data_IF_252123183548
#
_entry.id   IF_252123183548
#
_cell.length_a   1.000
_cell.length_b   1.000
_cell.length_c   1.000
_cell.angle_alpha   90.00
_cell.angle_beta   90.00
_cell.angle_gamma   90.00
#
_symmetry.space_group_name_H-M   'P 1'
#
loop_
_entity.id
_entity.type
_entity.pdbx_description
1 polymer ?
#
# COMPACT_ATOMS: atom_id res chain seq x y z
N UNK A 1 37.71 0.60 -12.28
CA UNK A 1 37.09 0.22 -10.50
C UNK A 1 35.71 -0.38 -10.67
N UNK A 2 35.75 -1.03 -9.40
CA UNK A 2 33.71 -1.75 -9.77
C UNK A 2 33.30 -1.48 -8.16
N UNK A 3 31.68 -1.23 -8.70
CA UNK A 3 30.79 -1.00 -7.93
C UNK A 3 30.17 -2.23 -7.33
N UNK A 4 30.49 -2.42 -6.03
CA UNK A 4 30.52 -3.95 -5.28
C UNK A 4 28.90 -4.31 -5.63
N UNK A 5 28.67 -5.70 -5.94
CA UNK A 5 27.06 -5.77 -5.48
C UNK A 5 26.37 -5.54 -4.12
N UNK A 6 27.22 -5.42 -3.73
CA UNK A 6 26.85 -5.54 -1.79
C UNK A 6 26.52 -3.83 -1.61
N UNK A 7 27.32 -2.55 -2.30
CA UNK A 7 26.74 -1.01 -1.98
C UNK A 7 25.97 -0.84 -2.98
N UNK A 8 25.53 -1.90 -4.15
CA UNK A 8 24.64 -1.44 -4.65
C UNK A 8 23.70 -1.87 -4.79
N UNK A 9 23.03 -2.93 -3.57
CA UNK A 9 21.77 -3.69 -3.55
C UNK A 9 21.56 -2.77 -2.07
N UNK A 10 22.29 -2.16 -1.46
CA UNK A 10 21.97 -1.51 -0.33
C UNK A 10 21.47 0.19 -0.95
N UNK A 11 22.10 0.80 -1.75
CA UNK A 11 21.58 1.69 -2.31
C UNK A 11 19.83 1.31 -2.98
N UNK A 12 19.79 0.70 -4.06
CA UNK A 12 18.77 0.25 -4.46
C UNK A 12 17.42 -0.55 -3.43
N UNK A 13 17.82 -0.89 -2.27
CA UNK A 13 17.05 -1.54 -1.46
C UNK A 13 16.39 -0.16 -0.55
N UNK A 14 17.85 0.70 -0.55
CA UNK A 14 16.83 2.07 0.47
C UNK A 14 15.87 2.72 -0.30
N UNK A 15 16.18 2.77 -1.50
CA UNK A 15 15.21 3.70 -2.74
C UNK A 15 13.82 2.83 -2.47
N UNK A 16 13.96 0.93 -2.58
CA UNK A 16 12.78 0.26 -2.84
C UNK A 16 11.75 0.56 -1.55
N UNK A 17 12.85 0.84 -0.41
CA UNK A 17 12.23 1.17 0.94
C UNK A 17 10.91 2.50 0.75
N UNK A 18 11.83 3.68 0.52
CA UNK A 18 11.13 4.81 0.17
C UNK A 18 9.82 4.84 -0.94
N UNK A 19 9.80 3.98 -1.89
CA UNK A 19 8.39 3.72 -2.93
C UNK A 19 7.96 2.71 -2.27
N UNK A 20 8.17 1.93 -1.48
CA UNK A 20 6.78 0.70 -0.76
C UNK A 20 6.46 1.21 0.14
N UNK A 21 7.09 2.25 1.14
CA UNK A 21 6.65 3.10 2.15
C UNK A 21 5.52 4.22 1.82
N UNK A 22 5.81 4.65 0.49
CA UNK A 22 4.89 5.94 0.03
C UNK A 22 3.72 4.82 -0.71
N UNK A 23 3.80 3.81 -1.10
CA UNK A 23 2.99 3.41 -1.95
C UNK A 23 2.09 2.90 -0.63
N UNK A 24 2.15 2.29 0.17
CA UNK A 24 1.73 1.30 1.52
C UNK A 24 0.92 2.40 2.44
N UNK A 25 1.39 3.42 2.80
CA UNK A 25 1.02 4.74 3.44
C UNK A 25 -0.62 4.97 1.95
N UNK A 26 -0.40 5.56 1.14
CA UNK A 26 -1.65 5.46 0.54
C UNK A 26 -2.62 4.51 0.12
N UNK A 27 -2.14 3.29 0.11
CA UNK A 27 -3.45 1.83 0.56
C UNK A 27 -4.18 2.16 1.79
N UNK A 28 -3.40 2.36 2.86
CA UNK A 28 -3.38 2.73 4.18
C UNK A 28 -4.73 3.47 4.46
N UNK A 29 -4.51 4.92 3.37
CA UNK A 29 -5.08 5.85 3.81
C UNK A 29 -6.38 5.77 3.20
N UNK A 30 -6.19 4.81 1.71
CA UNK A 30 -7.18 4.78 0.54
C UNK A 30 -8.59 3.57 1.79
N UNK A 31 -7.82 2.81 2.52
CA UNK A 31 -8.56 1.70 3.29
C UNK A 31 -9.68 2.59 4.58
N UNK A 32 -9.11 3.84 4.65
CA UNK A 32 -9.40 4.79 5.80
C UNK A 32 -10.67 5.74 5.40
N UNK A 33 -10.27 6.09 4.33
CA UNK A 33 -11.49 7.53 3.84
C UNK A 33 -12.02 6.83 2.42
N UNK A 34 -11.98 5.80 1.82
CA UNK A 34 -12.29 5.25 0.50
C UNK A 34 -11.82 6.44 -0.59
N UNK A 35 -12.56 6.16 -1.78
CA UNK A 35 -12.13 6.97 -3.18
C UNK A 35 -12.84 7.38 -3.34
N UNK A 36 -14.11 7.87 -2.54
CA UNK A 36 -15.07 8.74 -3.60
C UNK A 36 -14.53 10.12 -3.62
N UNK A 37 -14.19 10.79 -2.78
CA UNK A 37 -13.57 12.35 -2.54
C UNK A 37 -12.00 12.28 -3.03
N UNK A 38 -11.59 12.80 -4.39
CA UNK A 38 -10.50 12.97 -4.92
C UNK A 38 -9.59 13.65 -4.62
N UNK A 39 -10.44 14.89 -4.25
CA UNK A 39 -9.39 16.09 -3.75
C UNK A 39 -8.32 15.43 -2.23
N UNK A 40 -8.97 15.20 -1.44
CA UNK A 40 -8.20 14.85 -0.02
C UNK A 40 -7.16 13.61 -0.55
N UNK A 41 -7.47 12.75 -1.84
CA UNK A 41 -6.73 11.83 -2.10
C UNK A 41 -5.57 12.44 -3.11
N UNK A 42 -5.75 13.39 -3.53
CA UNK A 42 -4.66 14.06 -4.76
C UNK A 42 -3.63 15.19 -3.47
N UNK A 43 -4.39 15.57 -2.29
CA UNK A 43 -3.32 16.18 -1.08
C UNK A 43 -2.81 15.35 -0.82
N UNK A 44 -2.92 13.90 -0.32
CA UNK A 44 -2.48 13.03 0.40
C UNK A 44 -1.30 12.56 -0.22
N UNK A 45 -1.75 12.12 -1.93
CA UNK A 45 -0.68 11.69 -2.17
C UNK A 45 -0.02 12.42 -2.92
N UNK A 46 0.08 14.11 -2.76
CA UNK A 46 0.89 14.93 -3.12
C UNK A 46 2.11 15.05 -2.20
N UNK A 47 1.36 14.80 -0.98
CA UNK A 47 2.63 15.14 0.36
C UNK A 47 3.35 13.65 0.16
N UNK A 48 2.93 12.81 0.24
CA UNK A 48 3.36 11.64 0.39
C UNK A 48 4.87 11.73 -0.76
N UNK A 49 4.52 11.91 -1.74
CA UNK A 49 5.27 12.04 -3.37
C UNK A 49 6.52 13.36 -3.06
N UNK A 50 5.86 14.40 -2.40
CA UNK A 50 7.12 15.30 -1.68
C UNK A 50 8.04 14.94 -1.00
N UNK A 51 7.75 14.45 0.11
CA UNK A 51 8.17 13.60 1.46
C UNK A 51 9.46 12.54 0.74
N UNK A 52 8.92 11.15 -0.10
CA UNK A 52 9.22 10.71 -0.38
C UNK A 52 10.09 10.45 -1.46
N UNK A 53 9.74 11.61 -2.44
CA UNK A 53 10.59 11.73 -3.67
C UNK A 53 11.63 12.88 -3.57
N UNK A 54 11.58 13.38 -2.39
CA UNK A 54 12.72 14.47 -1.81
C UNK A 54 14.12 13.16 -1.26
N UNK A 55 12.98 12.60 -0.56
CA UNK A 55 14.43 11.35 -0.01
C UNK A 55 15.00 10.63 -1.44
N UNK A 56 14.13 9.96 -2.00
CA UNK A 56 14.89 9.49 -3.32
C UNK A 56 15.45 10.48 -4.34
N UNK A 57 15.13 11.80 -4.45
CA UNK A 57 16.35 12.69 -4.84
C UNK A 57 18.16 12.80 -4.10
N UNK A 58 17.93 12.78 -2.88
CA UNK A 58 18.84 13.16 -2.23
C UNK A 58 19.37 11.59 -1.86
N UNK A 59 19.12 10.14 -1.90
CA UNK A 59 20.18 9.44 -1.80
C UNK A 59 20.34 9.12 -3.55
N UNK A 60 19.56 9.85 -4.46
CA UNK A 60 20.52 10.08 -6.16
C UNK A 60 21.53 10.54 -5.99
N UNK A 61 21.28 11.63 -5.53
CA UNK A 61 22.50 12.84 -5.57
C UNK A 61 23.77 12.37 -4.84
N UNK A 62 23.58 11.57 -3.82
CA UNK A 62 24.80 10.86 -2.87
C UNK A 62 25.63 9.86 -3.62
N UNK A 63 24.65 8.91 -4.27
CA UNK A 63 25.39 7.89 -5.13
C UNK A 63 25.83 8.70 -6.29
N UNK A 64 25.17 9.53 -7.11
CA UNK A 64 26.22 9.80 -7.75
C UNK A 64 27.50 11.21 -7.64
N UNK A 65 27.35 11.90 -6.15
CA UNK A 65 28.29 11.98 -6.24
C UNK A 65 29.37 11.34 -5.71
N UNK A 66 28.97 10.06 -4.85
CA UNK A 66 30.28 9.41 -4.25
C UNK A 66 30.71 8.64 -5.78
N UNK A 67 29.93 8.26 -6.76
CA UNK A 67 30.13 7.56 -8.36
C UNK A 67 31.32 9.13 -8.82
N UNK A 68 30.86 9.98 -8.99
CA UNK A 68 32.27 11.30 -9.48
C UNK A 68 33.62 11.44 -8.46
N UNK A 69 33.55 11.13 -6.91
CA UNK A 69 33.93 11.02 -6.14
C UNK A 69 35.45 9.86 -6.24
N UNK A 70 34.81 8.70 -6.36
CA UNK A 70 35.46 7.52 -6.66
C UNK A 70 36.34 7.64 -8.23
N UNK A 71 35.45 8.56 -8.86
CA UNK A 71 36.49 8.12 -9.97
C UNK A 71 36.99 9.22 -10.28
N UNK A 72 37.35 9.83 -9.46
CA UNK A 72 38.64 10.83 -9.18
C UNK A 72 37.88 12.32 -10.10
N UNK A 73 36.78 12.38 -10.81
CA UNK A 73 36.70 13.50 -11.65
C UNK A 73 35.83 14.37 -10.66
N UNK A 74 36.22 16.20 -11.37
CA UNK A 74 36.10 17.05 -10.81
C UNK A 74 34.89 17.40 -11.13
N UNK A 75 33.39 17.20 -11.27
CA UNK A 75 32.30 17.63 -11.72
C UNK A 75 31.55 18.46 -10.79
N UNK A 76 30.18 19.20 -10.59
CA UNK A 76 29.55 19.99 -9.26
C UNK A 76 28.67 19.25 -8.66
N UNK A 77 28.59 18.99 -7.63
CA UNK A 77 28.25 18.36 -6.95
C UNK A 77 26.32 18.15 -7.44
N UNK A 78 25.65 16.99 -7.46
CA UNK A 78 24.25 16.54 -8.00
C UNK A 78 23.19 17.41 -7.66
N UNK A 79 22.78 17.51 -8.67
CA UNK A 79 21.49 18.42 -8.26
C UNK A 79 20.20 17.64 -7.97
N UNK A 80 18.95 17.85 -7.09
CA UNK A 80 18.27 17.03 -7.27
C UNK A 80 17.31 17.10 -8.49
N UNK A 81 16.62 16.48 -8.93
CA UNK A 81 15.30 17.10 -10.26
C UNK A 81 14.07 17.22 -9.22
N UNK A 82 13.41 17.72 -10.01
CA UNK A 82 11.82 17.88 -9.89
C UNK A 82 11.20 17.08 -8.76
N UNK A 83 10.31 16.81 -7.95
CA UNK A 83 9.30 15.68 -7.70
C UNK A 83 8.10 15.99 -8.56
N UNK A 84 7.18 14.93 -8.76
CA UNK A 84 5.49 15.20 -9.89
C UNK A 84 5.01 16.10 -9.21
N UNK A 85 5.05 17.22 -10.18
CA UNK A 85 3.85 18.25 -9.81
C UNK A 85 2.60 18.08 -9.27
N UNK A 86 1.73 18.86 -8.58
CA UNK A 86 0.32 18.29 -8.49
C UNK A 86 -0.46 18.49 -9.69
N UNK A 87 -0.37 18.81 -10.70
CA UNK A 87 -0.73 18.27 -11.74
C UNK A 87 -0.74 16.83 -12.75
N UNK A 88 0.63 16.35 -12.29
CA UNK A 88 0.94 15.07 -12.41
C UNK A 88 -0.04 14.06 -11.73
N UNK A 89 0.19 14.33 -10.36
CA UNK A 89 -0.58 14.02 -9.02
C UNK A 89 -1.72 13.66 -9.31
N UNK A 90 -2.87 14.66 -9.91
CA UNK A 90 -4.03 14.28 -9.99
C UNK A 90 -4.66 14.40 -11.25
N UNK A 91 -3.93 13.96 -12.02
CA UNK A 91 -3.80 13.15 -13.47
C UNK A 91 -3.47 11.76 -13.07
N UNK A 92 -2.57 10.94 -11.74
CA UNK A 92 -2.59 9.88 -11.56
C UNK A 92 -3.41 9.35 -11.01
N UNK A 93 -4.10 10.24 -9.70
CA UNK A 93 -5.10 9.90 -8.74
C UNK A 93 -6.37 9.84 -9.55
N UNK A 94 -6.51 10.75 -10.39
CA UNK A 94 -7.83 10.74 -11.50
C UNK A 94 -7.98 9.13 -12.55
N UNK A 95 -6.84 9.00 -12.77
CA UNK A 95 -6.27 7.20 -13.41
C UNK A 95 -7.10 6.44 -12.87
N UNK A 96 -6.58 6.27 -11.46
CA UNK A 96 -6.43 5.01 -10.58
C UNK A 96 -7.38 4.90 -9.90
N UNK A 97 -8.64 5.81 -9.44
CA UNK A 97 -9.55 6.17 -8.22
C UNK A 97 -10.21 4.64 -7.73
N UNK A 98 -10.63 4.13 -9.07
CA UNK A 98 -11.40 2.90 -9.33
C UNK A 98 -10.60 1.61 -9.03
N UNK A 99 -9.34 1.72 -8.55
CA UNK A 99 -8.09 0.85 -7.95
C UNK A 99 -7.44 1.40 -7.02
N UNK A 100 -7.54 0.59 -5.80
CA UNK A 100 -6.74 1.02 -5.08
C UNK A 100 -5.38 0.75 -5.07
N UNK A 101 -5.05 -0.44 -5.85
CA UNK A 101 -3.87 -1.06 -5.76
C UNK A 101 -3.44 -0.42 -7.23
N UNK A 102 -4.01 -0.01 -7.95
CA UNK A 102 -2.98 1.06 -9.09
C UNK A 102 -2.74 2.04 -8.54
N UNK A 103 -3.60 2.96 -7.56
CA UNK A 103 -3.39 4.35 -7.30
C UNK A 103 -2.10 3.96 -6.21
N UNK A 104 -1.52 3.07 -5.38
CA UNK A 104 -0.84 2.74 -4.40
C UNK A 104 0.71 2.53 -5.76
N UNK A 105 0.48 1.52 -6.46
CA UNK A 105 1.38 1.60 -7.64
C UNK A 105 2.19 3.34 -8.59
N UNK A 106 1.17 4.05 -8.72
CA UNK A 106 1.08 5.38 -8.97
C UNK A 106 1.91 6.13 -8.26
N UNK A 107 1.44 6.13 -7.04
CA UNK A 107 2.07 7.05 -5.96
C UNK A 107 4.04 5.93 -5.90
N UNK A 108 4.29 4.99 -5.78
CA UNK A 108 5.25 4.43 -5.27
C UNK A 108 5.79 4.65 -7.30
N UNK A 109 5.32 4.84 -7.96
CA UNK A 109 6.24 4.98 -9.68
C UNK A 109 7.05 6.52 -9.52
N UNK A 110 5.37 7.43 -8.70
CA UNK A 110 6.68 8.80 -9.52
C UNK A 110 7.46 9.19 -7.98
N UNK A 111 7.56 8.27 -6.45
CA UNK A 111 8.53 8.63 -6.19
C UNK A 111 9.80 8.07 -6.47
N UNK A 112 9.81 6.65 -7.10
CA UNK A 112 10.79 6.06 -7.86
C UNK A 112 11.49 7.11 -8.78
N UNK A 113 10.50 7.64 -10.17
CA UNK A 113 10.96 8.05 -10.72
C UNK A 113 11.79 9.63 -10.46
N UNK A 114 11.11 10.39 -9.70
CA UNK A 114 12.06 11.29 -8.92
C UNK A 114 13.60 10.81 -8.80
N UNK A 115 13.99 9.83 -7.95
CA UNK A 115 15.87 9.19 -7.93
C UNK A 115 15.86 8.89 -9.31
N UNK A 116 15.31 8.69 -10.39
CA UNK A 116 16.13 8.48 -11.53
C UNK A 116 15.96 9.56 -12.34
N UNK A 117 15.37 10.14 -12.56
CA UNK A 117 15.40 11.91 -13.17
C UNK A 117 16.99 12.67 -12.81
N UNK A 118 16.41 12.74 -11.27
CA UNK A 118 17.88 12.98 -10.82
C UNK A 118 19.37 12.42 -11.04
N UNK A 119 19.34 11.33 -11.50
CA UNK A 119 20.47 10.29 -11.66
C UNK A 119 20.54 10.50 -13.51
N UNK A 120 19.33 10.63 -13.88
CA UNK A 120 19.73 11.11 -15.49
C UNK A 120 19.97 13.01 -15.82
N UNK A 121 19.35 13.26 -14.58
CA UNK A 121 19.78 14.64 -14.86
C UNK A 121 21.16 15.42 -15.11
N UNK A 122 21.83 14.69 -13.56
CA UNK A 122 23.50 14.96 -13.52
C UNK A 122 24.10 13.88 -14.67
N UNK A 123 23.85 13.02 -14.51
CA UNK A 123 24.62 12.02 -16.03
C UNK A 123 24.23 12.74 -17.49
N UNK A 124 23.56 13.74 -17.47
CA UNK A 124 23.26 14.23 -18.95
C UNK A 124 23.92 15.66 -19.04
N UNK A 125 24.30 16.57 -17.48
CA UNK A 125 25.40 17.79 -17.87
C UNK A 125 26.48 17.51 -17.59
N UNK A 126 26.94 16.59 -17.46
CA UNK A 126 27.98 15.71 -17.07
C UNK A 126 28.58 15.34 -18.10
N UNK A 127 27.63 14.88 -18.91
CA UNK A 127 28.12 13.69 -20.33
C UNK A 127 28.57 12.36 -19.86
N UNK A 128 27.89 12.20 -18.51
CA UNK A 128 28.56 10.71 -17.76
C UNK A 128 27.68 9.57 -18.83
N UNK A 129 28.03 8.47 -18.49
CA UNK A 129 27.53 7.22 -18.96
C UNK A 129 26.59 6.53 -18.14
N UNK A 130 25.60 6.05 -18.73
CA UNK A 130 24.30 5.52 -17.63
C UNK A 130 23.84 3.95 -17.78
N UNK A 131 23.70 3.21 -17.40
CA UNK A 131 23.08 2.19 -17.98
C UNK A 131 22.09 1.45 -16.40
N UNK A 132 20.63 0.79 -17.27
CA UNK A 132 20.02 0.50 -16.49
C UNK A 132 20.18 -1.05 -16.31
N UNK A 133 20.49 -1.10 -14.81
CA UNK A 133 20.81 -2.30 -13.80
C UNK A 133 19.83 -2.74 -13.26
N UNK A 134 19.16 -4.25 -13.93
CA UNK A 134 18.24 -5.37 -13.64
C UNK A 134 18.53 -5.50 -11.97
N UNK A 135 17.68 -6.01 -11.17
CA UNK A 135 17.66 -6.38 -9.59
C UNK A 135 16.51 -7.20 -10.06
N UNK A 136 16.72 -8.57 -9.14
CA UNK A 136 16.11 -10.01 -9.14
C UNK A 136 15.33 -10.27 -10.03
N UNK A 137 13.93 -10.49 -10.33
CA UNK A 137 12.99 -11.26 -11.23
C UNK A 137 12.77 -9.78 -12.11
N UNK A 138 13.73 -9.67 -13.18
CA UNK A 138 13.84 -8.63 -14.21
C UNK A 138 12.77 -8.90 -15.11
N UNK A 139 11.67 -8.06 -15.24
CA UNK A 139 10.49 -7.99 -16.14
C UNK A 139 10.99 -7.90 -18.23
N UNK A 140 10.60 -8.06 -18.58
CA UNK A 140 11.41 -8.12 -19.97
C UNK A 140 11.45 -6.30 -20.44
N UNK A 141 10.34 -5.39 -20.28
CA UNK A 141 10.87 -4.52 -20.30
C UNK A 141 12.35 -3.85 -19.67
N UNK A 142 12.38 -4.27 -18.48
CA UNK A 142 13.88 -3.89 -17.83
C UNK A 142 15.15 -4.92 -18.67
N UNK A 143 14.88 -6.12 -19.19
CA UNK A 143 15.69 -6.74 -19.92
C UNK A 143 16.37 -6.01 -21.45
N UNK A 144 15.24 -5.48 -21.65
CA UNK A 144 15.03 -4.77 -22.80
C UNK A 144 16.11 -3.12 -22.80
N UNK A 145 16.12 -2.71 -21.96
CA UNK A 145 16.70 -1.70 -21.57
C UNK A 145 17.88 -1.71 -20.88
N UNK A 146 18.25 -2.83 -20.29
CA UNK A 146 19.52 -3.41 -19.70
C UNK A 146 20.50 -3.99 -20.74
N UNK A 147 19.76 -4.73 -22.11
CA UNK A 147 20.58 -5.15 -23.18
C UNK A 147 20.90 -3.60 -24.50
N UNK A 148 21.09 -2.59 -23.73
CA UNK A 148 21.91 -1.45 -24.68
C UNK A 148 23.03 -0.77 -23.76
N UNK A 149 23.10 -1.57 -22.44
CA UNK A 149 24.30 -1.68 -22.37
C UNK A 149 24.91 0.05 -21.71
N UNK A 150 25.74 0.56 -21.32
CA UNK A 150 26.32 1.78 -21.17
C UNK A 150 25.96 2.93 -22.47
N UNK A 151 25.26 3.87 -22.32
CA UNK A 151 25.29 4.91 -23.20
C UNK A 151 25.95 6.42 -22.51
N UNK A 152 26.16 7.23 -23.63
CA UNK A 152 26.40 8.64 -23.01
C UNK A 152 25.53 9.05 -22.62
N UNK A 153 25.08 9.81 -21.64
CA UNK A 153 23.68 10.77 -21.32
C UNK A 153 23.53 11.88 -22.50
N UNK A 154 22.78 11.90 -23.38
CA UNK A 154 22.63 13.13 -24.21
C UNK A 154 21.23 13.12 -24.23
N UNK A 155 20.69 14.71 -24.82
CA UNK A 155 19.24 14.69 -25.26
C UNK A 155 18.26 13.34 -26.09
N UNK A 156 19.48 13.10 -26.86
CA UNK A 156 18.97 12.07 -28.26
C UNK A 156 18.97 10.71 -27.23
N UNK A 157 19.77 9.84 -26.40
CA UNK A 157 19.91 8.78 -25.66
C UNK A 157 18.82 9.13 -24.52
N UNK A 158 18.58 10.24 -24.14
CA UNK A 158 16.85 9.87 -23.27
C UNK A 158 15.53 10.25 -24.14
N UNK A 159 15.99 11.14 -25.06
CA UNK A 159 14.59 10.88 -25.81
C UNK A 159 13.47 10.15 -25.52
N UNK A 160 12.33 9.93 -25.28
CA UNK A 160 11.46 8.93 -25.12
C UNK A 160 10.73 8.93 -23.49
N UNK A 161 11.63 9.60 -22.75
CA UNK A 161 10.74 9.81 -20.80
C UNK A 161 11.03 8.52 -20.50
N UNK A 162 12.52 7.63 -20.45
CA UNK A 162 13.02 5.90 -19.65
C UNK A 162 12.59 6.10 -18.51
N UNK A 163 12.45 7.31 -17.95
CA UNK A 163 12.00 7.41 -16.55
C UNK A 163 10.52 6.96 -16.08
N UNK A 164 9.58 7.97 -17.55
CA UNK A 164 7.95 7.89 -17.33
C UNK A 164 7.36 6.30 -17.37
N UNK A 165 8.39 5.45 -18.19
CA UNK A 165 8.22 4.22 -18.34
C UNK A 165 8.79 3.00 -16.82
N UNK A 166 8.87 3.94 -16.17
CA UNK A 166 9.49 2.61 -14.55
C UNK A 166 8.26 2.24 -14.20
N UNK A 167 8.68 1.10 -13.68
CA UNK A 167 7.77 0.42 -13.09
C UNK A 167 7.79 0.08 -11.48
N UNK A 168 6.59 0.62 -10.18
CA UNK A 168 6.46 0.60 -9.39
C UNK A 168 7.01 -0.34 -8.72
N UNK A 169 7.01 -1.81 -8.96
CA UNK A 169 7.32 -3.12 -8.12
C UNK A 169 8.92 -3.29 -8.90
N UNK A 170 9.55 -2.36 -9.35
CA UNK A 170 10.83 -2.94 -10.25
C UNK A 170 12.20 -2.51 -9.34
N UNK A 171 12.87 -2.85 -8.54
CA UNK A 171 13.77 -2.64 -7.86
C UNK A 171 15.00 -2.28 -8.72
N UNK A 172 15.00 -2.96 -10.05
CA UNK A 172 16.11 -2.27 -11.32
C UNK A 172 16.34 -0.54 -11.29
N UNK A 173 17.39 -0.05 -11.25
CA UNK A 173 17.67 0.97 -11.07
C UNK A 173 18.96 1.81 -12.13
N UNK A 174 19.07 3.34 -12.42
CA UNK A 174 19.82 3.45 -13.22
C UNK A 174 21.27 3.82 -12.62
N UNK A 175 22.60 2.99 -12.98
CA UNK A 175 24.11 3.29 -12.62
C UNK A 175 24.28 4.39 -13.60
N UNK A 176 25.28 4.87 -12.86
CA UNK A 176 26.42 6.06 -13.91
C UNK A 176 27.59 5.64 -13.59
N UNK A 177 28.27 5.90 -14.83
CA UNK A 177 29.79 5.92 -14.12
C UNK A 177 30.37 7.01 -15.43
N UNK A 178 32.32 7.37 -14.92
CA UNK A 178 32.71 8.40 -15.56
C UNK A 178 34.16 7.67 -15.98
N UNK A 179 34.04 6.56 -16.11
CA UNK A 179 35.17 5.97 -16.72
C UNK A 179 34.70 4.39 -17.67
N UNK A 180 34.96 4.16 -18.48
CA UNK A 180 34.70 2.78 -19.06
C UNK A 180 34.98 1.42 -18.38
N UNK A 181 36.38 1.86 -17.53
CA UNK A 181 36.94 0.86 -16.51
C UNK A 181 35.89 0.49 -15.42
N UNK A 182 35.07 1.77 -15.29
CA UNK A 182 34.01 1.83 -13.95
C UNK A 182 32.30 0.92 -14.66
N UNK A 183 32.41 -0.62 -13.31
CA UNK A 183 30.96 -1.37 -13.98
C UNK A 183 30.66 -1.49 -12.46
N UNK A 184 29.28 -1.98 -12.63
CA UNK A 184 28.64 -2.56 -11.43
C UNK A 184 28.90 -4.77 -11.64
N UNK A 185 28.88 -4.51 -10.09
CA UNK A 185 29.49 -5.79 -10.45
C UNK A 185 28.18 -7.23 -10.45
N UNK A 186 28.20 -7.84 -11.22
CA UNK A 186 27.08 -9.00 -11.48
C UNK A 186 26.09 -8.38 -12.93
N UNK A 187 26.45 -7.16 -13.47
CA UNK A 187 26.29 -6.67 -14.60
C UNK A 187 26.96 -6.67 -15.86
N UNK A 188 26.34 -7.48 -16.78
CA UNK A 188 26.52 -8.11 -17.83
C UNK A 188 25.89 -7.64 -18.80
N UNK A 189 25.74 -6.52 -19.94
CA UNK A 189 24.99 -6.24 -20.93
C UNK A 189 24.43 -7.31 -22.02
N UNK A 190 25.51 -7.82 -22.63
CA UNK A 190 25.87 -9.26 -23.24
C UNK A 190 24.77 -10.11 -22.49
N UNK A 191 24.48 -10.57 -21.68
CA UNK A 191 23.76 -11.62 -21.26
C UNK A 191 21.93 -11.10 -21.33
N UNK A 192 22.16 -10.13 -21.21
CA UNK A 192 20.56 -9.01 -21.75
C UNK A 192 20.38 -8.92 -23.03
N UNK A 193 21.27 -8.48 -23.70
CA UNK A 193 21.39 -8.67 -25.44
C UNK A 193 20.84 -10.05 -25.77
N UNK A 194 21.43 -10.94 -25.80
CA UNK A 194 21.11 -12.36 -25.91
C UNK A 194 19.81 -12.67 -25.69
N UNK A 195 19.49 -12.56 -24.81
CA UNK A 195 18.12 -12.54 -24.19
C UNK A 195 17.11 -12.20 -25.15
N UNK A 196 17.31 -10.93 -25.41
CA UNK A 196 16.54 -9.98 -26.62
C UNK A 196 17.03 -10.18 -28.00
N UNK A 197 18.05 -10.62 -28.10
CA UNK A 197 18.25 -11.72 -29.56
C UNK A 197 17.66 -12.63 -29.51
N UNK A 198 17.26 -13.59 -28.63
CA UNK A 198 16.74 -14.44 -28.63
C UNK A 198 14.99 -14.53 -28.71
N UNK A 199 14.66 -13.17 -28.41
CA UNK A 199 13.41 -12.88 -28.63
C UNK A 199 12.58 -11.83 -29.96
N UNK A 200 14.27 -11.98 -30.92
CA UNK A 200 14.26 -11.62 -32.33
C UNK A 200 13.53 -9.83 -32.13
N UNK A 201 14.28 -9.69 -31.05
CA UNK A 201 14.30 -7.79 -30.81
C UNK A 201 12.70 -7.14 -29.76
N UNK A 202 11.95 -8.22 -29.92
CA UNK A 202 10.45 -7.97 -29.74
C UNK A 202 10.22 -8.46 -28.35
N UNK A 203 9.74 -7.00 -27.46
CA UNK A 203 9.15 -7.27 -26.17
C UNK A 203 7.94 -8.23 -25.74
N UNK A 204 6.89 -8.10 -26.94
CA UNK A 204 5.72 -9.36 -26.45
C UNK A 204 6.20 -10.90 -26.93
N UNK A 205 7.32 -10.77 -27.74
CA UNK A 205 7.71 -12.07 -27.78
C UNK A 205 8.86 -12.70 -26.57
N UNK A 206 9.36 -11.84 -26.26
CA UNK A 206 10.12 -11.93 -24.77
C UNK A 206 9.31 -12.35 -23.24
N UNK A 207 8.14 -11.39 -23.69
CA UNK A 207 6.62 -11.32 -22.28
C UNK A 207 6.48 -12.56 -22.60
N UNK A 208 6.14 -13.23 -23.62
CA UNK A 208 5.14 -14.56 -23.75
C UNK A 208 6.58 -15.84 -23.50
N UNK A 209 7.79 -15.55 -23.94
CA UNK A 209 8.36 -16.69 -23.46
C UNK A 209 8.69 -16.48 -22.07
N UNK A 210 9.04 -15.80 -20.96
CA UNK A 210 8.93 -15.58 -20.09
C UNK A 210 7.86 -15.72 -19.10
N UNK A 211 6.54 -15.18 -19.64
CA UNK A 211 5.32 -15.88 -19.01
C UNK A 211 5.32 -17.49 -19.56
N UNK A 212 5.43 -18.45 -20.31
CA UNK A 212 5.92 -19.92 -20.86
C UNK A 212 7.10 -20.32 -19.58
N UNK A 213 8.39 -19.59 -19.39
CA UNK A 213 9.05 -20.48 -18.23
C UNK A 213 8.81 -20.33 -17.19
N UNK A 214 7.81 -19.06 -16.67
CA UNK A 214 7.26 -18.95 -15.40
C UNK A 214 5.70 -19.02 -14.81
N UNK A 215 4.86 -19.59 -16.07
CA UNK A 215 3.56 -20.14 -16.15
C UNK A 215 3.61 -20.99 -14.92
N UNK A 216 4.10 -22.15 -14.19
CA UNK A 216 3.98 -22.78 -13.22
C UNK A 216 4.38 -21.97 -12.00
N UNK A 217 5.01 -21.40 -12.06
CA UNK A 217 5.55 -20.59 -10.43
C UNK A 217 4.32 -19.71 -10.60
N UNK A 218 3.96 -19.08 -11.83
CA UNK A 218 2.82 -17.95 -11.98
C UNK A 218 1.48 -18.48 -11.17
N UNK A 219 1.08 -19.57 -11.49
CA UNK A 219 -0.02 -20.32 -11.33
C UNK A 219 0.09 -20.69 -10.30
N UNK A 220 0.98 -21.19 -9.90
CA UNK A 220 1.17 -21.48 -7.98
C UNK A 220 0.77 -20.53 -7.36
N UNK A 221 1.34 -18.86 -7.25
CA UNK A 221 1.23 -18.26 -6.78
C UNK A 221 -0.45 -17.26 -6.22
N UNK A 222 -0.68 -17.66 -7.69
CA UNK A 222 -2.17 -17.59 -8.23
C UNK A 222 -3.35 -18.40 -7.19
N UNK A 223 -2.94 -19.42 -7.22
CA UNK A 223 -3.68 -20.49 -6.40
C UNK A 223 -3.62 -20.46 -5.10
N UNK A 224 -2.40 -19.55 -4.30
CA UNK A 224 -1.64 -19.67 -3.19
C UNK A 224 -2.59 -18.28 -2.99
N UNK A 225 -2.63 -17.41 -3.30
CA UNK A 225 -3.15 -15.92 -2.95
C UNK A 225 -5.29 -16.05 -3.11
N UNK A 226 -5.51 -17.29 -4.18
CA UNK A 226 -7.42 -17.45 -3.81
C UNK A 226 -7.07 -18.18 -2.73
N UNK A 227 -6.27 -19.01 -2.50
CA UNK A 227 -6.31 -19.99 -1.48
C UNK A 227 -6.67 -19.21 0.40
N UNK A 228 -5.63 -18.31 0.22
CA UNK A 228 -5.67 -17.30 1.04
C UNK A 228 -7.13 -16.59 1.22
N UNK A 229 -7.42 -15.95 0.24
CA UNK A 229 -8.48 -15.21 0.39
C UNK A 229 -9.20 -15.82 0.43
N UNK A 230 -9.72 -17.06 0.20
CA UNK A 230 -11.12 -18.13 0.48
C UNK A 230 -11.01 -17.76 2.13
N UNK A 231 -9.84 -18.73 2.81
CA UNK A 231 -9.64 -18.77 3.96
C UNK A 231 -10.31 -17.45 4.93
N UNK A 232 -9.89 -16.31 4.44
CA UNK A 232 -9.94 -15.09 5.04
C UNK A 232 -11.46 -14.59 5.01
N UNK A 233 -12.25 -14.96 4.05
CA UNK A 233 -13.70 -15.07 3.62
C UNK A 233 -14.18 -16.29 4.27
N UNK A 234 -13.94 -17.73 4.62
CA UNK A 234 -14.20 -18.40 5.25
C UNK A 234 -14.59 -17.87 6.68
N UNK A 235 -13.10 -17.39 7.02
CA UNK A 235 -12.99 -17.13 8.84
C UNK A 235 -14.02 -15.78 9.19
N UNK A 236 -14.42 -15.36 8.45
CA UNK A 236 -15.39 -13.85 8.09
C UNK A 236 -16.57 -14.05 8.15
N UNK A 237 -17.20 -15.33 7.66
CA UNK A 237 -18.35 -15.94 7.66
C UNK A 237 -18.58 -16.56 8.22
N UNK A 238 -17.68 -17.51 8.94
CA UNK A 238 -17.58 -18.59 10.46
C UNK A 238 -17.83 -17.22 11.55
N UNK A 239 -17.28 -15.80 11.60
CA UNK A 239 -17.23 -15.33 12.67
C UNK A 239 -18.46 -14.11 12.57
N UNK A 240 -19.22 -14.03 11.55
CA UNK A 240 -20.77 -13.44 11.13
C UNK A 240 -21.44 -14.25 11.83
N UNK A 241 -21.30 -15.53 11.30
CA UNK A 241 -22.15 -16.78 11.68
C UNK A 241 -22.44 -17.00 13.19
N UNK A 242 -21.09 -16.90 13.94
CA UNK A 242 -20.71 -17.09 15.37
C UNK A 242 -21.53 -15.87 15.87
N UNK A 243 -21.54 -14.41 15.36
CA UNK A 243 -21.98 -13.34 15.89
C UNK A 243 -23.62 -13.39 15.76
N UNK A 244 -24.12 -13.87 14.89
CA UNK A 244 -25.52 -13.83 14.70
C UNK A 244 -25.42 -15.00 15.34
N UNK A 245 -25.28 -16.43 15.66
CA UNK A 245 -25.72 -17.03 17.00
C UNK A 245 -25.94 -16.73 18.32
N UNK A 246 -25.01 -15.92 18.56
CA UNK A 246 -24.71 -15.18 19.85
C UNK A 246 -25.65 -14.66 20.48
N UNK A 247 -26.01 -13.41 19.27
CA UNK A 247 -27.10 -12.51 19.27
C UNK A 247 -28.34 -13.46 19.02
N UNK A 248 -28.82 -13.86 18.72
CA UNK A 248 -29.90 -15.33 18.69
C UNK A 248 -30.36 -15.95 19.95
N UNK A 249 -29.02 -15.80 21.30
CA UNK A 249 -29.08 -16.48 21.97
C UNK A 249 -29.40 -15.05 22.96
N UNK A 250 -29.76 -13.95 22.87
CA UNK A 250 -30.02 -13.33 23.23
C UNK A 250 -31.82 -12.56 23.43
N UNK A 251 -32.16 -13.20 22.44
CA UNK A 251 -33.84 -13.20 22.14
C UNK A 251 -34.38 -14.31 23.30
N UNK A 252 -35.65 -13.63 23.66
CA UNK A 252 -36.15 -14.44 24.61
C UNK A 252 -35.83 -14.11 26.07
N UNK A 253 -34.57 -13.09 26.20
CA UNK A 253 -34.56 -13.36 27.77
C UNK A 253 -35.43 -12.20 27.90
N UNK A 254 -35.87 -12.37 29.50
CA UNK A 254 -36.67 -11.56 30.56
C UNK A 254 -35.81 -10.60 30.90
N UNK A 255 -36.51 -9.45 30.57
CA UNK A 255 -35.48 -8.22 31.91
C UNK A 255 -36.53 -7.19 31.93
N UNK A 256 -36.82 -6.64 33.00
CA UNK A 256 -37.16 -5.35 33.69
C UNK A 256 -38.93 -5.58 33.10
N UNK A 257 -39.34 -6.79 32.92
CA UNK A 257 -40.48 -6.77 32.51
C UNK A 257 -40.67 -7.09 31.22
N UNK A 258 -39.48 -6.89 30.48
CA UNK A 258 -39.41 -6.92 28.96
C UNK A 258 -38.85 -7.67 28.13
N UNK A 259 -39.68 -8.77 27.83
CA UNK A 259 -39.10 -9.72 26.64
C UNK A 259 -38.39 -9.35 25.31
N UNK A 260 -36.95 -9.16 25.52
CA UNK A 260 -36.24 -9.11 24.03
C UNK A 260 -36.65 -9.81 22.90
N UNK A 261 -36.86 -9.24 21.95
CA UNK A 261 -37.60 -10.09 20.94
C UNK A 261 -37.07 -9.78 19.28
N UNK A 262 -36.44 -8.67 19.35
CA UNK A 262 -35.51 -8.30 18.06
C UNK A 262 -34.35 -7.31 18.54
N UNK A 263 -33.70 -7.45 17.24
CA UNK A 263 -32.03 -6.68 17.66
C UNK A 263 -31.67 -5.82 16.60
N UNK A 264 -31.84 -4.30 17.10
CA UNK A 264 -31.76 -3.08 15.61
C UNK A 264 -31.04 -3.55 14.95
N UNK A 265 -30.82 -3.11 13.81
CA UNK A 265 -29.75 -2.93 12.84
C UNK A 265 -28.77 -2.99 12.61
N UNK A 266 -28.46 -1.83 13.65
CA UNK A 266 -27.46 -1.28 13.98
C UNK A 266 -26.61 -1.50 15.28
N UNK A 267 -27.37 -2.68 15.61
CA UNK A 267 -26.97 -3.04 17.17
C UNK A 267 -25.20 -3.92 16.53
N UNK A 268 -25.23 -4.29 15.51
CA UNK A 268 -24.00 -5.42 14.29
C UNK A 268 -22.94 -4.10 14.38
N UNK A 269 -23.36 -3.00 14.19
CA UNK A 269 -22.52 -1.91 13.55
C UNK A 269 -21.53 -1.35 14.69
N UNK A 270 -22.98 -1.31 15.66
CA UNK A 270 -22.08 -1.08 17.01
C UNK A 270 -21.25 -1.65 17.68
N UNK A 271 -21.55 -3.28 17.91
CA UNK A 271 -20.51 -4.21 18.56
C UNK A 271 -19.33 -4.09 17.97
N UNK A 272 -19.05 -3.82 16.23
CA UNK A 272 -17.84 -3.57 15.86
C UNK A 272 -17.22 -2.57 16.83
N UNK A 273 -17.83 -1.44 15.98
CA UNK A 273 -16.72 0.11 16.60
C UNK A 273 -16.62 0.41 17.49
N UNK A 274 -17.32 -0.44 18.58
CA UNK A 274 -17.21 -0.38 19.83
C UNK A 274 -16.47 -1.44 20.80
N UNK A 275 -16.12 -2.05 20.09
CA UNK A 275 -15.30 -3.68 20.39
C UNK A 275 -16.28 -4.54 21.81
N UNK A 276 -17.83 -5.03 21.33
CA UNK A 276 -18.54 -5.31 22.54
C UNK A 276 -18.78 -6.43 21.69
N UNK A 277 -18.50 -7.42 22.69
CA UNK A 277 -18.92 -9.14 22.31
C UNK A 277 -20.23 -9.57 22.62
N UNK A 278 -20.66 -10.36 21.63
CA UNK A 278 -22.41 -10.73 22.19
C UNK A 278 -22.71 -11.67 23.02
N UNK A 279 -21.38 -12.17 23.80
CA UNK A 279 -21.44 -12.81 25.36
C UNK A 279 -21.06 -12.01 26.57
N UNK A 280 -20.81 -10.78 25.85
CA UNK A 280 -20.83 -9.51 26.97
C UNK A 280 -22.43 -8.46 26.87
N UNK A 281 -22.91 -9.11 25.89
CA UNK A 281 -24.50 -8.46 25.59
C UNK A 281 -25.08 -9.07 26.12
N UNK A 282 -25.32 -10.61 26.06
CA UNK A 282 -25.79 -11.69 27.13
C UNK A 282 -25.81 -11.65 28.38
N UNK A 283 -24.62 -11.45 28.84
CA UNK A 283 -23.71 -11.54 30.21
C UNK A 283 -24.64 -10.20 30.68
N UNK A 284 -24.59 -9.08 30.11
CA UNK A 284 -25.52 -7.89 30.28
C UNK A 284 -26.90 -7.73 30.83
N UNK A 285 -27.74 -8.68 30.01
CA UNK A 285 -29.10 -9.20 29.99
C UNK A 285 -29.40 -10.24 31.05
N UNK A 286 -28.49 -10.88 31.67
CA UNK A 286 -28.65 -12.17 32.38
C UNK A 286 -28.35 -11.56 34.02
N UNK A 287 -27.01 -10.77 33.71
CA UNK A 287 -26.25 -10.54 35.06
C UNK A 287 -26.47 -9.17 35.06
N UNK A 288 -27.55 -8.34 35.50
CA UNK A 288 -27.48 -6.96 35.20
C UNK A 288 -26.63 -6.37 36.39
N UNK A 289 -25.81 -5.32 36.65
CA UNK A 289 -25.62 -4.47 37.65
C UNK A 289 -26.31 -3.20 37.58
N UNK A 290 -27.15 -3.00 37.30
CA UNK A 290 -27.94 -1.93 37.29
C UNK A 290 -29.35 -1.95 35.95
N UNK A 291 -29.87 -1.54 36.43
CA UNK A 291 -31.23 -1.28 35.20
C UNK A 291 -31.80 0.25 35.56
N UNK A 292 -31.25 1.04 34.54
CA UNK A 292 -32.00 2.56 34.71
C UNK A 292 -33.50 2.47 34.56
N UNK A 293 -33.88 3.92 34.75
CA UNK A 293 -35.13 4.23 34.52
C UNK A 293 -35.71 4.55 33.21
N UNK A 294 -36.21 4.06 33.17
CA UNK A 294 -37.31 4.40 30.86
C UNK A 294 -37.25 5.53 30.82
N UNK A 295 -36.95 6.23 29.94
CA UNK A 295 -36.44 7.61 29.58
C UNK A 295 -37.35 7.33 27.96
N UNK A 296 -37.63 8.49 27.31
CA UNK A 296 -37.90 9.21 26.42
C UNK A 296 -37.20 10.36 25.51
N UNK A 297 -37.33 9.45 24.04
CA UNK A 297 -36.58 10.31 22.89
C UNK A 297 -37.36 11.73 23.02
N UNK A 298 -37.13 12.53 21.85
CA UNK A 298 -37.56 13.81 21.31
C UNK A 298 -38.63 13.31 20.52
N UNK A 299 -38.69 12.19 19.92
CA UNK A 299 -39.76 11.71 19.38
C UNK A 299 -40.51 10.55 19.80
N UNK A 300 -40.84 10.84 21.14
CA UNK A 300 -41.81 10.19 22.40
C UNK A 300 -41.11 8.60 22.60
N UNK A 301 -40.08 8.18 22.35
CA UNK A 301 -39.75 6.68 21.87
C UNK A 301 -39.53 6.28 23.14
N UNK A 302 -39.70 4.99 24.39
CA UNK A 302 -39.43 4.91 25.45
C UNK A 302 -38.39 4.01 25.23
N UNK A 303 -37.10 3.96 25.80
CA UNK A 303 -35.80 3.10 25.88
C UNK A 303 -35.60 3.14 27.87
N UNK A 304 -35.14 1.94 27.96
CA UNK A 304 -34.48 1.67 29.14
C UNK A 304 -32.82 0.79 28.82
N UNK A 305 -32.25 1.13 29.89
CA UNK A 305 -30.72 0.65 29.45
C UNK A 305 -30.66 -0.21 30.55
N UNK A 306 -30.07 -1.50 30.41
CA UNK A 306 -29.30 -2.28 31.37
C UNK A 306 -27.48 -2.14 31.29
N UNK A 307 -27.30 -2.15 32.54
CA UNK A 307 -25.94 -1.81 32.77
C UNK A 307 -25.38 -3.49 33.15
N UNK A 308 -24.53 -3.94 32.13
CA UNK A 308 -23.83 -5.16 32.74
C UNK A 308 -22.18 -4.91 32.96
N UNK A 309 -21.29 -5.70 33.56
CA UNK A 309 -19.70 -5.51 33.62
C UNK A 309 -19.04 -5.32 32.87
N UNK A 310 -19.59 -5.33 31.23
CA UNK A 310 -18.78 -5.47 30.00
C UNK A 310 -19.44 -4.63 28.67
N UNK A 311 -20.64 -5.01 29.11
CA UNK A 311 -21.63 -4.42 27.74
C UNK A 311 -22.56 -3.27 28.97
N UNK A 312 -23.02 -2.37 27.94
CA UNK A 312 -24.49 -1.66 28.17
C UNK A 312 -25.18 -1.60 27.20
N UNK A 313 -26.45 -2.31 27.88
CA UNK A 313 -27.18 -2.76 25.98
C UNK A 313 -29.02 -1.49 26.56
N UNK A 314 -29.69 -0.67 25.37
CA UNK A 314 -30.24 0.02 25.58
C UNK A 314 -31.67 -1.04 24.77
N UNK A 315 -33.12 -1.18 25.57
CA UNK A 315 -33.53 -1.55 25.29
C UNK A 315 -35.11 -0.46 24.84
N UNK A 316 -36.03 -0.53 24.12
CA UNK A 316 -37.08 -0.37 24.08
C UNK A 316 -38.19 -1.04 24.85
N UNK A 317 -39.03 -0.61 26.15
CA UNK A 317 -40.15 -1.72 27.02
C UNK A 317 -41.06 -2.26 25.75
N UNK A 318 -41.17 -1.15 24.98
CA UNK A 318 -42.83 -1.67 24.50
C UNK A 318 -42.77 -2.27 22.91
N UNK A 319 -41.34 -2.53 22.56
CA UNK A 319 -41.02 -3.83 21.78
C UNK A 319 -40.44 -4.73 22.02
N UNK A 320 -39.21 -4.60 22.77
CA UNK A 320 -38.53 -5.68 22.92
C UNK A 320 -37.41 -5.76 22.61
N UNK A 321 -36.91 -4.25 21.45
CA UNK A 321 -36.08 -4.39 20.62
C UNK A 321 -34.62 -3.41 21.63
N UNK A 322 -33.53 -4.48 21.34
CA UNK A 322 -32.47 -3.89 21.26
C UNK A 322 -31.89 -2.96 20.31
N UNK A 323 -31.53 -1.58 20.93
CA UNK A 323 -31.54 -0.34 20.45
C UNK A 323 -30.17 0.09 19.83
N UNK A 324 -29.37 -0.58 20.92
CA UNK A 324 -28.28 0.19 20.60
C UNK A 324 -27.27 -0.90 22.15
N UNK A 325 -25.99 -1.00 21.58
CA UNK A 325 -24.65 -1.21 22.76
C UNK A 325 -23.86 -0.65 22.85
N UNK A 326 -22.83 -0.35 23.97
CA UNK A 326 -21.51 -0.01 24.40
C UNK A 326 -20.64 -0.69 25.08
N UNK A 327 -19.67 -0.54 25.69
CA UNK A 327 -18.88 -0.95 26.52
C UNK A 327 -19.29 -0.50 27.92
N UNK A 328 -19.11 -0.84 28.96
CA UNK A 328 -19.30 -0.20 30.11
C UNK A 328 -18.33 0.58 30.89
N UNK A 329 -18.20 1.94 30.86
CA UNK A 329 -17.04 2.40 31.32
C UNK A 329 -17.02 1.86 33.30
N UNK A 330 -15.05 1.06 32.88
CA UNK A 330 -14.86 0.70 34.35
C UNK A 330 -15.24 1.54 35.66
N UNK A 331 -15.46 3.06 35.50
CA UNK A 331 -16.22 3.61 36.46
C UNK A 331 -17.42 3.65 37.22
N UNK A 332 -17.90 2.93 36.51
CA UNK A 332 -19.16 2.62 36.42
C UNK A 332 -19.86 1.80 36.95
N UNK A 333 -18.90 0.32 36.48
CA UNK A 333 -18.78 -0.86 36.75
C UNK A 333 -18.61 -0.99 38.20
N UNK A 334 -17.38 -0.26 38.80
CA UNK A 334 -17.30 -0.20 40.11
C UNK A 334 -18.03 0.46 41.35
N UNK A 335 -19.27 0.81 40.80
CA UNK A 335 -19.98 2.05 41.16
C UNK A 335 -21.14 0.90 41.70
N UNK A 336 -20.84 -0.21 41.40
CA UNK A 336 -21.84 -1.55 41.84
C UNK A 336 -21.38 -2.99 42.38
#
# INVERSE_FOLDING_TARGET
MKITANSWNEYTRKLSQLNQKAGALMREYIGQHGTEDTKPLMDYAMALIQKYGEGSTELACQMYDSMAQMAGVNVPSAEPADVASYKEVAKMVNATKDSPAQMENGVSRLVKRAGADTTLKNAKRDKAEFAWIPHGDTCSFCITLASRGWQTASEDSLKGDHAEHIHANCDCEYAIRFSKDTNVEGYDPNEYLQQYKEADGDINVMRRMRYASNKDRINEQKRAAYAEKKSIEEKLATTESRGKINLESVLGIEINGTTVREIGTHVLDRMEDRSVSAEAIQDALQNPLDIKQTKYDEQGRPSFVVVGEKATVSINPETGKISTTYRTHIKTAKNF
#
